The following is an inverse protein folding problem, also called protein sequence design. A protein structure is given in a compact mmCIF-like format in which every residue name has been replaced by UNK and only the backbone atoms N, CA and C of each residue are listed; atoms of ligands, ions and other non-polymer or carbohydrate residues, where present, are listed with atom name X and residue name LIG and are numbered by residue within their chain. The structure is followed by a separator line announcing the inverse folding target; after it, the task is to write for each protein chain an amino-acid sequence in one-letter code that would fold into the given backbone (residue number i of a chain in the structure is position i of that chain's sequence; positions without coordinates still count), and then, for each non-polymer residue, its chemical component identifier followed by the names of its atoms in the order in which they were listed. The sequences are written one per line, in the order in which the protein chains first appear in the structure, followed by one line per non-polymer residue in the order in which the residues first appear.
data_IF_942618064918
#
_entry.id   IF_942618064918
#
_cell.length_a   1.000
_cell.length_b   1.000
_cell.length_c   1.000
_cell.angle_alpha   90.00
_cell.angle_beta   90.00
_cell.angle_gamma   90.00
#
_symmetry.space_group_name_H-M   'P 1'
#
loop_
_entity.id
_entity.type
_entity.pdbx_description
1 polymer ?
#
# COMPACT_ATOMS: atom_id res chain seq x y z
N UNK A 1 -10.64 -13.22 -20.98
CA UNK A 1 -11.32 -12.26 -19.78
C UNK A 1 -10.48 -10.84 -20.71
N UNK A 2 -9.64 -10.49 -20.35
CA UNK A 2 -8.67 -9.15 -20.68
C UNK A 2 -8.50 -9.63 -22.27
N UNK A 3 -8.32 -10.51 -22.34
CA UNK A 3 -7.76 -10.94 -24.11
C UNK A 3 -8.98 -10.95 -24.97
N UNK A 4 -10.39 -11.23 -24.63
CA UNK A 4 -11.38 -11.27 -25.21
C UNK A 4 -12.32 -9.66 -25.00
N UNK A 5 -11.56 -8.82 -25.05
CA UNK A 5 -11.99 -7.12 -24.35
C UNK A 5 -12.78 -7.07 -23.33
N UNK A 6 -12.95 -7.55 -22.26
CA UNK A 6 -13.80 -7.72 -21.06
C UNK A 6 -12.48 -7.03 -19.97
N UNK A 7 -13.58 -5.68 -19.47
CA UNK A 7 -12.87 -5.02 -18.31
C UNK A 7 -14.19 -4.52 -17.36
N UNK A 8 -12.79 -4.66 -16.13
CA UNK A 8 -13.62 -4.33 -15.22
C UNK A 8 -13.25 -3.36 -14.02
N UNK A 9 -13.90 -2.48 -13.61
CA UNK A 9 -13.96 -1.34 -12.77
C UNK A 9 -13.26 -1.71 -11.99
N UNK A 10 -13.62 -2.43 -10.76
CA UNK A 10 -12.80 -3.06 -9.50
C UNK A 10 -12.50 -4.55 -9.93
N UNK A 11 -10.90 -4.66 -8.94
CA UNK A 11 -10.66 -5.94 -8.62
C UNK A 11 -10.52 -6.07 -7.33
N UNK A 12 -11.46 -7.03 -6.97
CA UNK A 12 -11.42 -7.58 -5.52
C UNK A 12 -10.53 -8.91 -5.29
N UNK A 13 -9.48 -8.64 -4.29
CA UNK A 13 -8.68 -9.28 -3.70
C UNK A 13 -9.22 -9.46 -2.56
N UNK A 14 -9.02 -10.92 -2.27
CA UNK A 14 -9.34 -11.55 -1.02
C UNK A 14 -8.76 -12.46 -0.21
N UNK A 15 -7.83 -12.01 0.95
CA UNK A 15 -7.57 -13.55 1.85
C UNK A 15 -8.49 -13.94 2.16
N UNK A 16 -8.09 -15.49 3.32
CA UNK A 16 -8.50 -16.12 3.97
C UNK A 16 -9.69 -15.27 5.46
N UNK A 17 -10.50 -14.29 5.31
CA UNK A 17 -11.02 -13.71 6.46
C UNK A 17 -12.17 -13.55 6.02
N UNK A 18 -13.46 -13.75 6.99
CA UNK A 18 -14.84 -13.42 7.30
C UNK A 18 -15.24 -12.43 7.17
N UNK A 19 -16.40 -11.74 6.09
CA UNK A 19 -16.79 -10.59 5.54
C UNK A 19 -18.24 -10.48 5.54
N UNK A 20 -18.58 -9.43 5.67
CA UNK A 20 -20.39 -9.40 4.49
C UNK A 20 -20.57 -8.76 3.82
N UNK A 21 -21.45 -8.94 2.67
CA UNK A 21 -21.63 -7.88 1.50
C UNK A 21 -21.47 -6.55 1.49
N UNK A 22 -21.99 -5.98 3.02
CA UNK A 22 -21.93 -4.56 3.46
C UNK A 22 -20.68 -3.94 3.42
N UNK A 23 -19.18 -5.18 3.94
CA UNK A 23 -18.02 -5.08 4.30
C UNK A 23 -17.30 -4.36 2.21
N UNK A 24 -17.71 -5.57 1.82
CA UNK A 24 -17.37 -5.21 0.35
C UNK A 24 -18.22 -3.74 -0.36
N UNK A 25 -19.07 -3.65 0.01
CA UNK A 25 -19.74 -2.27 -0.85
C UNK A 25 -19.19 -1.39 0.02
N UNK A 26 -19.02 -1.45 1.54
CA UNK A 26 -18.48 -0.11 2.13
C UNK A 26 -16.77 0.17 1.60
N UNK A 27 -16.29 -0.59 1.26
CA UNK A 27 -14.72 -1.20 0.98
C UNK A 27 -15.08 -0.39 -0.81
N UNK A 28 -15.69 -0.87 -1.50
CA UNK A 28 -15.93 -0.19 -2.91
C UNK A 28 -16.24 1.54 -2.99
N UNK A 29 -16.64 1.83 -2.10
CA UNK A 29 -17.28 3.04 -1.68
C UNK A 29 -16.47 4.07 -0.94
N UNK A 30 -15.07 3.29 -0.43
CA UNK A 30 -13.79 3.88 0.17
C UNK A 30 -13.55 5.47 -0.75
N UNK A 31 -13.40 6.55 0.12
CA UNK A 31 -13.16 7.79 -0.48
C UNK A 31 -14.20 7.88 -2.33
N UNK A 32 -15.47 7.91 -1.77
CA UNK A 32 -16.37 8.03 -2.71
C UNK A 32 -16.26 7.00 -3.94
N UNK A 33 -15.74 6.20 -4.02
CA UNK A 33 -14.92 5.50 -5.04
C UNK A 33 -13.39 6.12 -5.50
N UNK A 34 -13.23 7.44 -5.29
CA UNK A 34 -12.17 7.78 -5.99
C UNK A 34 -10.77 7.60 -4.92
N UNK A 35 -10.49 6.06 -5.31
CA UNK A 35 -8.74 5.41 -5.06
C UNK A 35 -7.74 5.12 -6.22
N UNK A 36 -6.61 4.62 -6.45
CA UNK A 36 -6.38 3.55 -6.84
C UNK A 36 -6.39 2.15 -6.07
N UNK A 37 -6.43 2.14 -4.97
CA UNK A 37 -6.66 0.88 -3.94
C UNK A 37 -7.13 1.55 -2.56
N UNK A 38 -8.10 1.01 -2.11
CA UNK A 38 -8.50 0.62 -1.17
C UNK A 38 -7.98 -0.65 -0.32
N UNK A 39 -8.03 -0.82 1.29
CA UNK A 39 -7.87 -1.60 1.64
C UNK A 39 -8.54 -1.89 2.88
N UNK A 40 -8.97 -3.05 3.73
CA UNK A 40 -9.74 -3.69 5.06
C UNK A 40 -8.82 -3.38 6.36
N UNK A 41 -9.56 -3.21 7.20
CA UNK A 41 -8.34 -3.88 8.39
C UNK A 41 -8.75 -5.11 9.15
N UNK A 42 -7.95 -6.17 8.64
CA UNK A 42 -8.19 -7.63 8.85
C UNK A 42 -7.64 -7.48 10.77
N UNK A 43 -8.00 -8.57 11.74
CA UNK A 43 -7.66 -8.61 13.14
C UNK A 43 -8.00 -10.51 12.60
N UNK A 44 -7.19 -11.20 13.96
CA UNK A 44 -6.46 -12.42 14.16
C UNK A 44 -7.62 -12.40 16.08
N UNK A 45 -6.88 -11.63 16.60
CA UNK A 45 -6.88 -11.56 17.91
C UNK A 45 -7.03 -10.00 18.46
N UNK A 46 -8.56 -9.73 18.17
CA UNK A 46 -8.49 -8.08 18.40
C UNK A 46 -8.20 -7.68 19.91
N UNK A 47 -8.53 -5.90 20.41
CA UNK A 47 -8.34 -5.03 19.19
C UNK A 47 -7.16 -4.89 18.21
N UNK A 48 -5.92 -6.01 18.61
CA UNK A 48 -4.89 -5.64 17.79
C UNK A 48 -4.59 -6.17 16.24
N UNK A 49 -4.10 -4.91 15.49
CA UNK A 49 -4.41 -4.53 14.17
C UNK A 49 -3.34 -5.72 13.64
N UNK A 50 -3.75 -6.63 12.92
CA UNK A 50 -2.95 -7.63 12.30
C UNK A 50 -3.03 -7.69 10.65
N UNK A 51 -1.86 -8.39 10.39
CA UNK A 51 -1.12 -8.52 9.27
C UNK A 51 -0.59 -6.99 8.29
N UNK A 52 0.40 -6.37 9.16
CA UNK A 52 0.59 -4.94 9.13
C UNK A 52 1.82 -5.04 7.92
N UNK A 53 1.92 -6.22 6.99
CA UNK A 53 3.26 -6.58 6.38
C UNK A 53 3.47 -5.47 5.14
N UNK A 54 2.20 -5.28 4.27
CA UNK A 54 2.21 -4.46 3.37
C UNK A 54 1.61 -3.11 3.76
N UNK A 55 1.54 -2.64 5.29
CA UNK A 55 0.98 -1.46 5.56
C UNK A 55 2.05 -0.61 5.06
N UNK A 56 2.07 0.37 4.80
CA UNK A 56 2.83 2.01 5.02
C UNK A 56 2.34 3.29 5.11
N UNK A 57 2.59 3.73 6.41
CA UNK A 57 1.44 5.16 6.09
C UNK A 57 2.06 6.21 4.98
N UNK A 58 1.42 7.31 4.86
CA UNK A 58 1.66 8.74 3.69
C UNK A 58 3.42 8.92 3.80
N UNK A 59 4.09 8.80 4.98
CA UNK A 59 5.44 9.23 5.32
C UNK A 59 5.99 7.34 4.92
N UNK A 60 5.52 6.74 4.39
CA UNK A 60 6.22 5.13 3.85
C UNK A 60 6.85 4.55 4.96
N UNK A 61 6.28 5.02 6.30
CA UNK A 61 7.09 3.80 7.35
C UNK A 61 5.75 2.86 7.77
N UNK A 62 6.56 1.75 8.14
CA UNK A 62 5.72 0.78 8.87
C UNK A 62 4.82 1.30 9.96
N UNK A 63 3.81 0.12 10.49
CA UNK A 63 2.88 0.64 11.83
C UNK A 63 3.84 1.20 12.79
N UNK A 64 3.24 1.93 13.59
CA UNK A 64 4.06 2.61 14.77
C UNK A 64 3.30 1.67 16.07
N UNK A 65 2.36 1.18 16.17
CA UNK A 65 1.26 0.13 16.72
C UNK A 65 0.93 -0.73 16.66
N UNK A 66 0.85 -1.74 16.89
CA UNK A 66 -0.66 -2.64 16.51
C UNK A 66 -1.79 -2.30 17.88
N UNK A 67 -1.65 -1.53 18.60
CA UNK A 67 -2.91 -0.72 19.08
C UNK A 67 -2.99 0.46 18.69
N UNK A 68 -4.26 1.12 18.37
CA UNK A 68 -4.90 2.20 17.62
C UNK A 68 -4.36 3.31 18.15
N UNK A 69 -3.79 4.29 17.68
CA UNK A 69 -4.27 4.66 16.53
C UNK A 69 -3.06 4.38 14.74
N UNK A 70 -2.41 2.94 15.39
CA UNK A 70 -1.48 2.46 14.93
C UNK A 70 -0.26 3.07 13.95
N UNK A 71 -0.69 4.20 13.28
CA UNK A 71 0.46 5.01 12.19
C UNK A 71 1.15 5.55 12.83
N UNK A 72 2.16 6.36 12.18
CA UNK A 72 3.67 7.25 12.56
C UNK A 72 3.18 8.70 12.11
N UNK A 73 2.98 8.63 11.47
CA UNK A 73 2.32 9.93 10.08
C UNK A 73 1.55 10.66 10.89
N UNK A 74 1.58 11.73 10.71
CA UNK A 74 0.13 12.84 11.23
C UNK A 74 -1.10 12.46 10.50
N UNK A 75 -1.04 12.55 9.11
CA UNK A 75 -2.28 12.33 7.91
C UNK A 75 -2.47 11.03 8.63
N UNK A 76 -2.23 10.27 8.67
CA UNK A 76 -2.94 8.83 8.61
C UNK A 76 -3.21 8.68 9.81
N UNK A 77 -2.81 9.05 11.06
CA UNK A 77 -3.04 8.88 12.34
C UNK A 77 -4.17 9.89 12.47
N UNK A 78 -4.52 11.01 11.98
CA UNK A 78 -5.49 12.14 12.36
C UNK A 78 -7.14 10.95 11.46
N UNK A 79 -6.76 10.50 10.25
CA UNK A 79 -7.47 10.44 9.48
C UNK A 79 -8.33 9.16 10.17
N UNK A 80 -7.26 8.19 10.45
CA UNK A 80 -7.89 6.79 11.42
C UNK A 80 -8.41 7.42 12.94
N UNK A 81 -8.05 8.36 13.76
CA UNK A 81 -8.65 9.07 14.63
C UNK A 81 -10.32 8.89 14.42
N UNK A 82 -10.48 10.28 13.52
CA UNK A 82 -11.88 10.45 12.27
C UNK A 82 -12.66 9.09 12.03
N UNK A 83 -12.36 8.00 11.65
CA UNK A 83 -13.00 6.90 10.93
C UNK A 83 -12.71 7.59 9.58
N UNK A 84 -12.03 8.27 8.82
CA UNK A 84 -11.99 8.50 7.79
C UNK A 84 -10.89 7.83 6.94
N UNK A 85 -11.56 7.18 5.58
CA UNK A 85 -10.64 7.10 4.85
C UNK A 85 -9.37 7.55 4.94
N UNK A 86 -8.30 6.76 5.62
CA UNK A 86 -6.95 6.56 5.97
C UNK A 86 -6.13 6.96 4.84
N UNK A 87 -5.28 7.70 4.48
CA UNK A 87 -4.26 7.42 3.10
C UNK A 87 -3.04 6.95 3.74
N UNK A 88 -2.51 6.58 3.05
CA UNK A 88 -1.12 5.55 3.06
C UNK A 88 -0.48 5.20 1.73
N UNK A 89 0.73 4.67 2.30
CA UNK A 89 1.17 4.86 0.36
C UNK A 89 1.23 3.33 0.32
N UNK A 90 1.29 1.99 1.14
CA UNK A 90 0.55 0.73 0.81
C UNK A 90 -0.53 0.18 1.62
N UNK A 91 -1.56 -0.49 1.63
CA UNK A 91 -1.87 -1.90 2.22
C UNK A 91 -2.11 -2.95 1.28
N UNK A 92 -2.70 -4.25 2.34
CA UNK A 92 -3.57 -5.33 1.76
C UNK A 92 -4.84 -5.80 2.58
N UNK A 93 -4.06 -6.10 3.80
CA UNK A 93 -5.23 -6.56 5.37
C UNK A 93 -6.57 -7.17 4.85
N UNK A 94 -6.07 -8.37 4.44
CA UNK A 94 -7.58 -9.24 4.39
C UNK A 94 -8.06 -9.22 3.06
N UNK A 95 -8.95 -7.95 3.13
CA UNK A 95 -9.51 -7.66 1.65
C UNK A 95 -9.05 -6.34 1.15
N UNK A 96 -8.65 -6.35 0.01
CA UNK A 96 -7.91 -4.99 -0.87
C UNK A 96 -9.04 -5.17 -2.29
N UNK A 97 -9.43 -3.79 -2.67
CA UNK A 97 -10.15 -3.36 -4.14
C UNK A 97 -8.93 -2.41 -4.31
N UNK A 98 -8.84 -3.12 -5.97
CA UNK A 98 -8.14 -2.07 -6.87
C UNK A 98 -8.74 -1.88 -7.88
N UNK A 99 -8.77 -0.68 -8.42
CA UNK A 99 -9.34 0.72 -9.37
C UNK A 99 -8.45 0.33 -10.73
N UNK A 100 -8.29 -0.12 -11.36
CA UNK A 100 -7.19 -0.20 -12.87
C UNK A 100 -7.87 1.21 -13.66
N UNK A 101 -8.69 1.94 -13.55
CA UNK A 101 -9.30 2.77 -14.32
C UNK A 101 -9.34 4.39 -13.32
N UNK A 102 -8.30 5.37 -13.74
CA UNK A 102 -9.00 6.67 -13.77
C UNK A 102 -10.29 6.63 -14.60
N UNK A 103 -11.00 6.82 -13.96
CA UNK A 103 -12.65 7.38 -14.66
C UNK A 103 -12.03 7.88 -15.91
N UNK A 104 -12.63 8.07 -16.92
CA UNK A 104 -12.58 8.62 -17.59
C UNK A 104 -13.13 9.67 -17.85
N UNK A 105 -12.35 10.94 -17.17
CA UNK A 105 -12.46 12.31 -17.88
C UNK A 105 -11.92 12.00 -19.01
N UNK A 106 -12.82 12.60 -20.17
CA UNK A 106 -12.02 12.35 -21.80
C UNK A 106 -11.03 13.03 -21.40
N UNK A 107 -10.31 12.81 -22.61
CA UNK A 107 -8.76 13.20 -21.78
C UNK A 107 -8.94 15.15 -22.42
N UNK A 108 -8.76 15.89 -21.39
CA UNK A 108 -8.74 17.02 -21.45
C UNK A 108 -8.03 17.25 -22.82
N UNK A 109 -8.74 17.26 -24.07
CA UNK A 109 -7.83 18.08 -24.91
C UNK A 109 -7.33 19.12 -24.64
N UNK A 110 -5.80 19.01 -24.45
CA UNK A 110 -4.65 19.67 -24.31
C UNK A 110 -4.98 20.41 -25.46
N UNK A 111 -5.28 21.46 -26.02
CA UNK A 111 -4.99 21.80 -27.49
C UNK A 111 -3.52 21.90 -27.92
N UNK A 112 -3.17 21.01 -28.86
CA UNK A 112 -1.81 21.18 -29.28
C UNK A 112 -1.58 22.86 -29.62
N UNK A 113 -1.72 24.08 -29.22
CA UNK A 113 -0.32 24.72 -29.87
C UNK A 113 0.63 25.03 -28.59
N UNK A 114 1.25 24.76 -27.77
CA UNK A 114 2.39 24.61 -26.91
C UNK A 114 3.62 23.90 -27.31
N UNK A 115 3.65 22.71 -28.26
CA UNK A 115 4.96 21.80 -28.47
C UNK A 115 5.43 22.74 -29.98
N UNK A 116 4.96 23.48 -30.16
CA UNK A 116 5.78 24.90 -31.33
C UNK A 116 5.60 26.12 -30.45
N UNK A 117 6.98 26.07 -30.13
CA UNK A 117 7.73 27.09 -30.72
C UNK A 117 9.28 27.41 -29.09
N UNK A 118 10.41 26.72 -30.11
CA UNK A 118 11.38 27.47 -29.92
C UNK A 118 12.66 26.76 -30.61
N UNK A 119 12.54 26.55 -31.85
CA UNK A 119 13.54 25.76 -32.31
C UNK A 119 14.38 26.84 -33.33
N UNK A 120 14.90 27.68 -32.52
CA UNK A 120 16.18 28.22 -32.67
C UNK A 120 17.55 28.48 -31.73
N UNK A 121 18.41 27.71 -31.78
CA UNK A 121 19.88 27.56 -31.17
C UNK A 121 19.79 26.13 -30.37
N UNK A 122 20.72 25.33 -30.50
CA UNK A 122 21.69 24.20 -29.91
C UNK A 122 20.80 22.97 -30.73
N UNK A 123 21.31 22.45 -31.82
CA UNK A 123 21.39 20.66 -32.46
C UNK A 123 22.00 20.06 -31.11
N UNK A 124 21.23 18.77 -30.75
CA UNK A 124 21.36 17.46 -30.39
C UNK A 124 19.89 17.05 -30.33
N UNK A 125 19.66 15.93 -30.98
CA UNK A 125 18.90 15.01 -30.25
C UNK A 125 17.16 14.53 -30.44
N UNK A 126 17.02 13.80 -30.90
CA UNK A 126 15.97 12.94 -31.10
C UNK A 126 14.06 13.49 -31.18
N UNK A 127 13.59 13.08 -32.21
CA UNK A 127 12.54 12.51 -32.81
C UNK A 127 11.46 12.08 -31.47
N UNK A 128 10.97 12.75 -30.63
CA UNK A 128 10.17 12.06 -30.10
C UNK A 128 8.51 12.67 -30.06
N UNK A 129 7.90 12.09 -30.84
CA UNK A 129 6.24 12.31 -31.15
C UNK A 129 5.86 12.16 -29.94
N UNK A 130 4.55 13.18 -29.75
CA UNK A 130 3.96 13.29 -28.73
C UNK A 130 3.13 11.46 -28.82
N UNK A 131 3.38 10.40 -28.76
CA UNK A 131 2.54 9.28 -28.58
C UNK A 131 1.83 9.11 -27.07
N UNK A 132 0.91 8.54 -27.95
CA UNK A 132 -0.08 8.57 -26.63
C UNK A 132 0.36 7.48 -25.46
N UNK A 133 0.57 8.61 -24.52
CA UNK A 133 1.11 7.43 -23.20
C UNK A 133 0.02 6.09 -22.87
N UNK A 134 0.62 4.91 -23.60
CA UNK A 134 -0.41 3.90 -23.44
C UNK A 134 -1.13 4.11 -22.08
N UNK A 135 -2.07 3.74 -21.60
CA UNK A 135 -2.49 3.09 -20.07
C UNK A 135 -2.69 1.50 -20.19
N UNK A 136 -0.98 0.62 -20.47
CA UNK A 136 -0.90 -0.50 -21.35
C UNK A 136 -0.08 -1.59 -20.42
N UNK A 137 -0.16 -0.66 -19.01
CA UNK A 137 0.42 -1.33 -17.80
C UNK A 137 -0.98 -2.16 -17.12
N UNK A 138 -0.71 -3.35 -17.38
CA UNK A 138 -1.29 -4.11 -16.75
C UNK A 138 -1.34 -4.18 -15.00
N UNK A 139 -1.29 -4.13 -14.19
CA UNK A 139 -1.09 -4.59 -12.97
C UNK A 139 -0.72 -5.94 -12.54
N UNK A 140 0.43 -6.04 -12.40
CA UNK A 140 0.99 -7.56 -11.85
C UNK A 140 2.20 -7.23 -10.87
N UNK A 141 1.83 -8.59 -10.19
CA UNK A 141 2.56 -8.56 -9.31
C UNK A 141 3.88 -8.88 -9.52
N UNK A 142 4.69 -8.73 -8.57
CA UNK A 142 6.11 -9.08 -8.83
C UNK A 142 6.91 -8.97 -7.19
N UNK A 143 8.09 -9.89 -7.59
CA UNK A 143 9.08 -9.64 -6.35
C UNK A 143 9.99 -8.61 -6.33
N UNK A 144 11.25 -8.64 -5.47
CA UNK A 144 12.00 -7.81 -5.59
C UNK A 144 13.05 -8.91 -6.58
N UNK A 145 14.51 -8.42 -7.29
CA UNK A 145 15.25 -9.10 -7.47
C UNK A 145 15.88 -10.31 -6.86
N UNK A 146 16.18 -11.03 -7.53
CA UNK A 146 16.90 -12.21 -6.37
C UNK A 146 18.08 -11.80 -5.79
N UNK A 147 18.98 -11.11 -6.23
CA UNK A 147 20.26 -10.85 -6.31
C UNK A 147 20.08 -9.22 -5.29
N UNK A 148 18.96 -8.65 -5.16
CA UNK A 148 18.44 -8.35 -4.12
C UNK A 148 18.46 -8.91 -2.77
N UNK A 149 17.28 -9.97 -3.21
CA UNK A 149 16.60 -10.57 -2.16
C UNK A 149 18.00 -11.21 -1.41
N UNK A 150 18.90 -11.88 -1.82
CA UNK A 150 20.70 -12.54 -1.56
C UNK A 150 21.41 -11.46 -0.22
N UNK A 151 20.80 -9.72 -0.48
CA UNK A 151 21.56 -9.47 0.48
C UNK A 151 20.32 -9.18 1.81
N UNK A 152 19.67 -10.49 2.08
CA UNK A 152 18.23 -10.11 3.53
C UNK A 152 17.97 -9.30 3.24
N UNK A 153 17.27 -8.51 2.12
CA UNK A 153 16.08 -7.90 2.34
C UNK A 153 15.07 -8.65 1.14
N UNK A 154 13.40 -8.29 1.72
CA UNK A 154 12.65 -9.19 1.12
C UNK A 154 11.12 -7.77 1.45
N UNK A 155 10.78 -8.01 0.53
CA UNK A 155 9.31 -7.13 0.01
C UNK A 155 8.19 -7.92 -0.46
N UNK A 156 7.06 -7.49 0.69
CA UNK A 156 5.58 -7.74 0.08
C UNK A 156 5.36 -7.47 -1.48
N UNK A 157 5.00 -8.48 -2.34
CA UNK A 157 4.31 -8.38 -3.84
C UNK A 157 3.04 -7.34 -3.19
N UNK A 158 2.02 -7.41 -2.21
CA UNK A 158 1.05 -7.03 -2.08
C UNK A 158 1.38 -5.36 -1.68
N UNK A 159 2.62 -5.13 -1.56
CA UNK A 159 3.16 -3.93 -1.22
C UNK A 159 3.57 -3.22 -2.63
N UNK A 160 4.57 -3.58 -3.38
CA UNK A 160 4.77 -3.41 -4.78
C UNK A 160 3.82 -3.59 -5.63
N UNK A 161 2.66 -4.16 -5.75
CA UNK A 161 1.83 -3.47 -6.66
C UNK A 161 1.55 -2.43 -6.69
N UNK A 162 1.46 -1.57 -5.13
CA UNK A 162 1.03 -0.22 -5.06
C UNK A 162 1.98 0.47 -5.88
N UNK A 163 3.46 0.85 -5.64
CA UNK A 163 4.70 1.30 -6.14
C UNK A 163 4.76 1.47 -7.73
N UNK A 164 4.36 0.31 -8.15
CA UNK A 164 4.53 0.02 -9.83
C UNK A 164 3.22 0.41 -10.41
N UNK A 165 1.96 0.54 -9.82
CA UNK A 165 0.55 1.10 -10.57
C UNK A 165 0.96 2.71 -10.46
N UNK A 166 0.69 3.14 -11.73
CA UNK A 166 0.68 4.37 -12.38
C UNK A 166 -0.54 5.35 -11.97
N UNK A 167 -1.59 4.29 -11.88
CA UNK A 167 -2.58 5.31 -11.11
C UNK A 167 -2.76 5.79 -9.56
N UNK A 168 -1.63 5.32 -8.44
CA UNK A 168 -1.38 5.78 -7.39
C UNK A 168 -1.39 7.44 -7.62
N UNK A 169 -0.37 7.81 -8.23
CA UNK A 169 -0.08 9.40 -8.49
C UNK A 169 -1.28 9.90 -8.42
N UNK A 170 -2.76 9.78 -9.16
CA UNK A 170 -3.98 10.31 -9.61
C UNK A 170 -4.71 10.24 -8.70
N UNK A 171 -4.86 9.20 -7.63
CA UNK A 171 -6.04 8.93 -6.88
C UNK A 171 -5.47 8.17 -5.52
N UNK A 172 -4.05 7.65 -5.35
CA UNK A 172 -4.18 7.36 -3.82
C UNK A 172 -4.51 6.31 -3.58
N UNK A 173 -3.76 5.39 -2.07
CA UNK A 173 -4.41 4.46 -1.61
C UNK A 173 -4.74 4.68 -0.15
N UNK A 174 -6.11 3.97 -0.12
CA UNK A 174 -6.55 4.17 1.72
C UNK A 174 -6.77 2.79 1.79
N UNK A 175 -6.87 3.03 3.60
CA UNK A 175 -7.01 1.98 4.21
C UNK A 175 -8.70 2.66 4.92
N UNK A 176 -9.64 1.75 4.59
CA UNK A 176 -10.75 2.05 5.10
C UNK A 176 -11.20 1.33 6.92
N UNK A 177 -11.09 2.27 8.07
CA UNK A 177 -11.45 1.62 8.67
C UNK A 177 -12.70 1.17 9.43
N UNK A 178 -13.49 1.63 8.71
CA UNK A 178 -14.91 1.02 8.66
C UNK A 178 -15.45 0.24 7.93
N UNK A 179 -14.18 -0.96 7.85
CA UNK A 179 -14.10 -1.81 6.77
C UNK A 179 -13.07 -3.03 8.04
N UNK A 180 -13.74 -3.65 8.67
CA UNK A 180 -13.22 -4.91 9.68
C UNK A 180 -13.11 -6.10 9.18
N UNK A 181 -12.36 -6.94 9.23
CA UNK A 181 -12.68 -8.19 9.00
C UNK A 181 -12.03 -9.23 9.89
N UNK A 182 -12.21 -10.53 9.79
CA UNK A 182 -11.85 -11.17 10.80
C UNK A 182 -10.97 -12.75 10.48
N UNK A 183 -10.16 -13.26 10.71
CA UNK A 183 -9.68 -14.60 10.31
C UNK A 183 -10.39 -15.59 10.92
N UNK A 184 -11.35 -15.31 11.89
CA UNK A 184 -12.40 -16.04 12.41
C UNK A 184 -13.90 -15.39 12.86
N UNK A 185 -15.07 -16.35 12.85
CA UNK A 185 -15.99 -15.39 13.10
C UNK A 185 -16.10 -14.83 13.99
N UNK A 186 -15.73 -15.64 15.07
CA UNK A 186 -15.35 -14.76 16.65
C UNK A 186 -14.75 -13.62 16.76
N UNK A 187 -13.24 -13.40 15.60
CA UNK A 187 -12.42 -12.01 15.88
C UNK A 187 -13.46 -10.97 14.70
N UNK A 188 -14.52 -11.61 13.78
CA UNK A 188 -15.04 -10.55 13.26
C UNK A 188 -16.14 -10.12 14.32
N UNK A 189 -16.88 -10.65 15.03
CA UNK A 189 -17.56 -10.64 16.08
C UNK A 189 -17.38 -9.30 16.86
N UNK A 190 -15.92 -9.38 17.16
CA UNK A 190 -15.73 -8.55 18.41
C UNK A 190 -15.26 -7.18 17.77
N UNK A 191 -15.07 -7.00 16.31
CA UNK A 191 -14.90 -5.51 15.88
C UNK A 191 -16.19 -5.38 15.03
N UNK A 192 -17.12 -5.88 15.18
CA UNK A 192 -18.51 -5.23 15.45
C UNK A 192 -19.95 -5.82 16.47
N UNK A 193 -19.55 -5.28 17.29
CA UNK A 193 -20.29 -5.17 18.74
C UNK A 193 -21.14 -3.76 18.31
N UNK A 194 -22.88 -4.16 19.00
CA UNK A 194 -23.39 -3.09 18.67
C UNK A 194 -23.02 -1.63 18.97
N UNK A 195 -21.80 -1.31 19.67
CA UNK A 195 -21.30 -0.07 20.17
C UNK A 195 -20.08 0.08 19.61
N UNK A 196 -19.14 0.55 20.30
CA UNK A 196 -17.44 0.94 19.92
C UNK A 196 -16.60 -0.57 20.36
N UNK A 197 -16.45 -0.97 19.34
CA UNK A 197 -15.14 -1.84 19.03
C UNK A 197 -13.83 -1.44 19.83
N UNK A 198 -13.57 -0.53 20.00
CA UNK A 198 -12.59 -0.50 20.75
C UNK A 198 -12.93 0.52 22.03
N UNK A 199 -12.40 0.06 23.35
CA UNK A 199 -12.84 0.72 24.71
C UNK A 199 -11.85 2.27 24.75
N UNK A 200 -12.74 2.87 25.48
CA UNK A 200 -11.82 3.77 26.11
C UNK A 200 -10.55 4.08 27.21
N UNK A 201 -10.57 2.79 27.81
CA UNK A 201 -8.85 1.56 28.31
C UNK A 201 -7.98 1.59 26.62
N UNK A 202 -8.47 0.83 25.91
CA UNK A 202 -7.68 0.71 24.97
C UNK A 202 -7.15 2.11 24.02
N UNK A 203 -8.11 2.82 23.77
CA UNK A 203 -7.81 4.05 23.44
C UNK A 203 -6.64 5.19 24.04
N UNK A 204 -7.26 5.00 25.57
CA UNK A 204 -5.99 5.63 26.10
C UNK A 204 -4.78 5.09 25.89
N UNK A 205 -4.33 3.68 26.59
CA UNK A 205 -3.27 3.09 26.42
C UNK A 205 -2.39 3.15 24.88
N UNK A 206 -3.32 3.09 23.90
CA UNK A 206 -3.06 3.03 22.50
C UNK A 206 -2.62 4.28 22.10
N UNK A 207 -2.65 5.92 22.40
CA UNK A 207 -2.61 6.91 22.36
C UNK A 207 -1.23 7.23 23.27
N UNK A 208 -1.25 6.59 24.48
CA UNK A 208 0.01 6.78 24.98
C UNK A 208 1.19 5.92 24.50
N UNK A 209 0.89 4.65 23.91
CA UNK A 209 1.96 3.54 23.45
C UNK A 209 2.53 4.40 22.10
N UNK A 210 1.37 4.57 21.63
CA UNK A 210 1.71 5.31 20.16
C UNK A 210 2.48 6.76 20.39
N UNK A 211 2.42 7.27 21.30
CA UNK A 211 3.51 8.09 21.90
C UNK A 211 5.21 8.13 22.40
N UNK A 212 4.98 6.97 23.07
CA UNK A 212 6.23 6.53 23.02
C UNK A 212 6.97 5.82 22.20
N UNK A 213 6.17 4.71 21.52
CA UNK A 213 6.61 4.33 20.19
C UNK A 213 7.79 5.74 19.06
N UNK A 214 6.68 6.69 18.96
CA UNK A 214 7.54 7.96 18.22
C UNK A 214 8.42 8.39 18.67
N UNK A 215 8.70 8.35 20.40
CA UNK A 215 9.89 8.73 20.66
C UNK A 215 11.00 7.83 20.94
N UNK A 216 10.87 6.70 20.96
CA UNK A 216 11.59 5.86 21.21
C UNK A 216 12.23 4.98 20.00
N UNK A 217 11.42 4.99 18.82
CA UNK A 217 11.41 3.86 17.76
C UNK A 217 12.90 4.31 17.02
N UNK A 218 13.24 2.85 17.13
CA UNK A 218 14.57 2.52 16.14
C UNK A 218 13.83 2.22 14.86
N UNK A 219 12.93 2.65 14.40
CA UNK A 219 12.72 2.88 12.52
C UNK A 219 13.75 3.39 11.98
N UNK A 220 13.92 4.23 12.30
CA UNK A 220 15.09 5.01 10.90
C UNK A 220 16.26 4.18 11.20
N UNK A 221 16.83 3.06 12.34
CA UNK A 221 18.05 2.11 12.19
C UNK A 221 17.41 0.74 11.30
N UNK A 222 16.26 0.50 11.37
CA UNK A 222 15.59 -0.34 10.59
C UNK A 222 16.07 0.38 9.20
N UNK A 223 15.18 1.49 8.90
CA UNK A 223 15.12 2.04 7.44
C UNK A 223 16.98 2.07 7.10
N UNK A 224 17.57 2.46 7.67
CA UNK A 224 19.19 3.00 7.42
C UNK A 224 19.80 1.35 7.17
N UNK A 225 19.35 0.65 7.96
CA UNK A 225 20.48 -1.08 7.30
C UNK A 225 19.54 -1.29 6.23
N UNK A 226 18.30 -1.14 5.74
CA UNK A 226 17.65 -1.60 4.68
C UNK A 226 18.03 -0.60 3.49
N UNK A 227 17.98 0.51 3.43
CA UNK A 227 18.65 1.51 2.50
C UNK A 227 20.29 1.26 2.27
N UNK A 228 21.17 0.85 3.39
CA UNK A 228 22.48 0.71 2.90
C UNK A 228 23.12 -0.46 2.04
N UNK A 229 22.03 -1.76 2.60
CA UNK A 229 22.06 -2.89 1.88
C UNK A 229 21.63 -2.76 0.46
N UNK A 230 20.78 -1.90 -0.07
CA UNK A 230 20.03 -1.41 -1.07
C UNK A 230 21.02 -0.96 -2.13
N UNK A 231 21.61 0.17 -1.15
CA UNK A 231 22.67 1.14 -2.22
C UNK A 231 24.19 0.31 -1.95
N UNK A 232 24.38 -0.42 -1.65
CA UNK A 232 25.35 -1.62 -1.51
C UNK A 232 25.23 -2.54 -3.21
N UNK A 233 23.84 -2.93 -3.16
CA UNK A 233 23.40 -3.84 -4.30
C UNK A 233 23.58 -2.84 -5.69
N UNK A 234 23.13 -1.91 -5.65
CA UNK A 234 22.58 -0.98 -6.82
C UNK A 234 24.01 -0.52 -7.13
N UNK A 235 25.16 -0.26 -6.22
CA UNK A 235 26.43 0.35 -6.55
C UNK A 235 27.16 -1.09 -7.53
N UNK A 236 26.91 -2.55 -7.27
CA UNK A 236 27.03 -3.62 -8.33
C UNK A 236 27.00 -3.26 -9.63
N UNK A 237 26.14 -2.69 -10.00
CA UNK A 237 25.69 -2.08 -11.79
C UNK A 237 24.92 -1.29 -11.61
N UNK A 238 25.12 -0.11 -13.05
CA UNK A 238 24.38 0.86 -13.04
C UNK A 238 23.20 0.81 -13.45
N UNK A 239 22.69 -0.59 -14.22
CA UNK A 239 21.54 -0.99 -14.32
C UNK A 239 20.55 -1.49 -13.45
N UNK A 240 20.98 -1.81 -11.76
CA UNK A 240 20.28 -2.02 -10.91
C UNK A 240 19.78 -1.05 -10.02
N UNK A 241 18.28 -0.95 -10.30
CA UNK A 241 17.68 0.35 -9.34
C UNK A 241 16.18 -0.74 -8.80
N UNK A 242 16.31 -0.26 -7.50
CA UNK A 242 14.95 -0.74 -7.13
C UNK A 242 14.07 0.45 -6.75
N UNK A 243 12.73 0.43 -7.11
CA UNK A 243 11.37 1.16 -7.45
C UNK A 243 10.95 1.29 -5.99
N UNK A 244 10.22 -0.16 -5.24
CA UNK A 244 9.77 -0.38 -3.80
C UNK A 244 10.54 -0.17 -2.73
N UNK A 245 11.84 0.82 -2.45
CA UNK A 245 12.53 0.38 -1.12
C UNK A 245 11.82 0.57 -0.20
N UNK A 246 10.33 1.54 0.15
CA UNK A 246 9.67 1.51 1.12
C UNK A 246 8.82 0.29 1.11
N UNK A 247 8.77 -0.79 0.57
CA UNK A 247 8.34 -2.01 0.34
C UNK A 247 9.53 -3.19 1.47
N UNK A 248 10.60 -2.68 1.28
CA UNK A 248 11.86 -3.56 1.44
C UNK A 248 11.84 -3.57 3.26
N UNK A 249 12.10 -4.96 3.55
CA UNK A 249 12.06 -5.17 5.14
C UNK A 249 13.75 -5.67 5.06
N UNK A 250 14.21 -6.00 6.42
CA UNK A 250 15.64 -6.70 6.80
C UNK A 250 14.84 -7.72 7.25
N UNK A 251 14.36 -8.92 6.60
CA UNK A 251 14.02 -10.06 7.12
C UNK A 251 14.41 -10.75 6.09
N UNK A 252 14.69 -12.33 6.02
CA UNK A 252 14.55 -13.15 4.91
C UNK A 252 13.47 -14.24 5.26
N UNK A 253 12.49 -14.81 4.86
CA UNK A 253 12.02 -15.86 4.67
C UNK A 253 12.89 -17.20 4.03
N UNK A 254 12.79 -18.05 4.72
CA UNK A 254 13.44 -19.64 4.44
C UNK A 254 12.77 -21.00 4.69
N UNK A 255 12.46 -21.56 3.89
CA UNK A 255 11.79 -22.98 3.75
C UNK A 255 12.37 -23.76 4.77
N UNK A 256 12.21 -24.19 5.56
CA UNK A 256 12.75 -25.11 6.74
C UNK A 256 12.32 -26.76 6.55
N UNK A 257 12.21 -27.61 6.83
CA UNK A 257 12.15 -29.03 7.23
C UNK A 257 10.16 -29.02 7.52
N UNK A 258 10.45 -28.00 8.71
CA UNK A 258 9.08 -27.81 9.26
C UNK A 258 8.17 -26.64 8.74
N UNK A 259 8.27 -26.03 7.93
CA UNK A 259 7.40 -25.18 7.39
C UNK A 259 8.58 -23.82 7.09
N UNK A 260 7.87 -22.37 7.04
CA UNK A 260 8.98 -21.33 6.76
C UNK A 260 9.36 -20.86 8.14
N UNK A 261 10.77 -20.24 8.03
CA UNK A 261 11.19 -19.98 8.90
C UNK A 261 11.67 -18.06 8.58
N UNK A 262 11.72 -17.31 9.82
CA UNK A 262 12.25 -16.03 9.33
C UNK A 262 13.61 -15.93 10.06
N UNK A 263 14.75 -15.54 9.19
CA UNK A 263 16.07 -15.33 9.77
C UNK A 263 16.76 -13.79 9.60
#
# INVERSE_FOLDING_TARGET
MAQDGIAFDYVLLLNDVVFTVADVLALLNTNNGNYAAACSMDFSNPPQYYDTFALRDTAGHEHATHTWPYFYSSQSRSAMKRSQPVPVTSCWNGMGALSPSASPSPPRKIPAPLCTLSNHLFRVASLYACSSFYWEQAISFRGIDDTLAESHLEASECCLIHIDNLALVARGVFLNPNVRVGYTSQAYDLVHPSGSWVTYLDIFIGQWTNRLSRWFSVVWIKEWIVLRRERKWEKQSPHRKERGTLCLINEMQVLVSNGWAHV
#
